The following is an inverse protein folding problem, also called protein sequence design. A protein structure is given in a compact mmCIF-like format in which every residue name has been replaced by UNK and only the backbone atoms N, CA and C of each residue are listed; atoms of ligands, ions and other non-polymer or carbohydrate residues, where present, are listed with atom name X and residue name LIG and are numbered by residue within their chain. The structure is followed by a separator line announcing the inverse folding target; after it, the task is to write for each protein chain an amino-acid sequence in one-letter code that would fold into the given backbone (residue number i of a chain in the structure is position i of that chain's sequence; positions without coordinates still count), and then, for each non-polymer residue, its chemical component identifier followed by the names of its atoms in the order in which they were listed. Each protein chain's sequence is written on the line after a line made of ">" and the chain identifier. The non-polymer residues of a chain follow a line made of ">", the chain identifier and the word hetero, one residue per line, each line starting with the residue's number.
data_IF_760614525464
#
_entry.id   IF_760614525464
#
_cell.length_a   1.000
_cell.length_b   1.000
_cell.length_c   1.000
_cell.angle_alpha   90.00
_cell.angle_beta   90.00
_cell.angle_gamma   90.00
#
_symmetry.space_group_name_H-M   'P 1'
#
loop_
_entity.id
_entity.type
_entity.pdbx_description
1 polymer ?
#
# COMPACT_ATOMS: atom_id res chain seq x y z
N UNK A 1 -17.48 -1.24 9.57
CA UNK A 1 -16.70 -0.04 10.18
C UNK A 1 -16.36 0.34 8.81
N UNK A 2 -16.61 1.95 9.40
CA UNK A 2 -16.48 3.07 8.32
C UNK A 2 -15.07 3.95 8.04
N UNK A 3 -14.26 3.53 9.02
CA UNK A 3 -12.51 4.05 8.33
C UNK A 3 -12.77 4.02 7.02
N UNK A 4 -12.08 4.92 6.67
CA UNK A 4 -11.66 5.11 5.10
C UNK A 4 -10.05 5.77 4.51
N UNK A 5 -9.57 5.78 5.68
CA UNK A 5 -8.05 6.58 5.13
C UNK A 5 -7.40 5.44 6.08
N UNK A 6 -7.19 4.56 4.82
CA UNK A 6 -6.52 3.04 4.86
C UNK A 6 -5.26 3.47 3.99
N UNK A 7 -3.83 3.37 5.22
CA UNK A 7 -3.19 3.63 4.32
C UNK A 7 -1.82 2.48 4.22
N UNK A 8 -1.92 2.03 3.03
CA UNK A 8 -1.38 0.96 2.24
C UNK A 8 0.22 0.83 2.24
N UNK A 9 1.32 -0.12 2.38
CA UNK A 9 2.87 -0.05 2.29
C UNK A 9 3.33 -1.12 1.59
N UNK A 10 4.08 -1.34 0.74
CA UNK A 10 4.49 -2.06 0.25
C UNK A 10 6.16 -1.97 1.00
N UNK A 11 6.88 -2.86 1.38
CA UNK A 11 8.03 -2.53 2.18
C UNK A 11 9.32 -3.12 0.97
N UNK A 12 10.18 -2.43 0.76
CA UNK A 12 11.07 -2.76 0.10
C UNK A 12 11.87 -4.07 0.84
N UNK A 13 12.83 -4.83 -0.14
CA UNK A 13 13.37 -5.51 0.29
C UNK A 13 14.93 -5.06 1.43
N UNK A 14 15.09 -5.36 2.75
CA UNK A 14 16.05 -5.10 3.50
C UNK A 14 17.02 -4.74 3.02
N UNK A 15 17.81 -3.57 3.22
CA UNK A 15 19.37 -3.08 2.54
C UNK A 15 18.86 -2.34 1.26
N UNK A 16 17.42 -2.55 1.10
CA UNK A 16 17.69 -1.52 -0.42
C UNK A 16 17.92 0.17 0.13
N UNK A 17 19.08 0.99 -1.07
CA UNK A 17 19.20 1.85 -0.89
C UNK A 17 18.10 2.15 -2.35
N UNK A 18 17.63 3.76 -2.03
CA UNK A 18 17.26 4.45 -2.77
C UNK A 18 17.59 5.92 -2.78
N UNK A 19 17.79 6.74 -4.11
CA UNK A 19 17.99 8.05 -3.93
C UNK A 19 16.60 8.66 -4.48
N UNK A 20 15.88 8.93 -2.98
CA UNK A 20 14.56 9.99 -3.37
C UNK A 20 14.87 11.21 -4.29
N UNK A 21 16.04 11.80 -4.33
CA UNK A 21 15.67 13.03 -5.38
C UNK A 21 15.54 12.38 -6.81
N UNK A 22 15.93 10.94 -7.36
CA UNK A 22 15.69 10.73 -8.23
C UNK A 22 14.05 10.32 -8.33
N UNK A 23 13.10 10.44 -7.52
CA UNK A 23 11.71 9.74 -7.63
C UNK A 23 11.12 11.56 -8.15
N UNK A 24 11.95 12.62 -7.87
CA UNK A 24 11.37 13.83 -8.24
C UNK A 24 10.98 14.10 -9.86
N UNK A 25 11.65 13.96 -10.30
CA UNK A 25 11.89 13.78 -12.20
C UNK A 25 10.54 12.58 -12.69
N UNK A 26 10.70 11.45 -12.05
CA UNK A 26 9.98 10.11 -12.49
C UNK A 26 8.35 10.70 -11.87
N UNK A 27 8.06 11.02 -10.98
CA UNK A 27 6.84 11.39 -10.41
C UNK A 27 6.19 13.10 -11.36
N UNK A 28 6.72 14.05 -11.99
CA UNK A 28 6.53 14.41 -13.00
C UNK A 28 6.32 14.16 -14.13
N UNK A 29 6.96 12.81 -14.43
CA UNK A 29 6.63 12.56 -16.14
C UNK A 29 5.35 11.81 -15.74
N UNK A 30 5.40 10.49 -14.20
CA UNK A 30 3.97 10.37 -13.99
C UNK A 30 3.06 10.97 -14.08
N UNK A 31 3.11 12.02 -13.73
CA UNK A 31 1.87 13.04 -14.07
C UNK A 31 1.55 13.60 -15.77
N UNK A 32 2.62 14.02 -16.31
CA UNK A 32 2.37 14.29 -17.47
C UNK A 32 1.76 13.00 -18.61
N UNK A 33 2.15 11.71 -18.35
CA UNK A 33 2.06 10.97 -18.61
C UNK A 33 1.09 9.65 -18.09
N UNK A 34 -0.43 10.25 -17.31
CA UNK A 34 -1.22 9.90 -16.51
C UNK A 34 -0.71 8.14 -16.25
N UNK A 35 0.47 8.31 -15.66
CA UNK A 35 0.94 6.72 -15.40
C UNK A 35 -0.11 6.11 -14.69
N UNK A 36 -0.57 6.25 -13.75
CA UNK A 36 -1.44 5.87 -12.56
C UNK A 36 -2.93 6.39 -12.92
N UNK A 37 -3.80 5.10 -12.77
CA UNK A 37 -5.41 5.20 -12.77
C UNK A 37 -5.93 6.08 -11.31
N UNK A 38 -5.16 7.60 -11.42
CA UNK A 38 -5.86 8.83 -10.33
C UNK A 38 -5.54 9.88 -10.74
N UNK A 39 -6.27 10.81 -11.01
CA UNK A 39 -6.11 12.13 -11.13
C UNK A 39 -4.74 12.78 -10.04
N UNK A 40 -3.26 12.51 -10.60
CA UNK A 40 -2.24 13.15 -10.18
C UNK A 40 -2.12 14.69 -10.38
N UNK A 41 -1.59 15.19 -9.39
CA UNK A 41 -1.72 16.71 -9.18
C UNK A 41 -0.38 17.31 -8.72
N UNK A 42 0.45 16.90 -8.25
CA UNK A 42 1.29 17.42 -7.79
C UNK A 42 2.75 16.92 -7.04
N UNK A 43 4.05 17.36 -7.04
CA UNK A 43 5.26 16.50 -6.39
C UNK A 43 5.53 17.12 -5.48
N UNK A 44 5.38 16.81 -4.30
CA UNK A 44 5.89 17.56 -2.80
C UNK A 44 7.06 17.26 -1.89
N UNK A 45 8.67 17.35 -1.93
CA UNK A 45 9.70 17.27 -1.43
C UNK A 45 9.72 17.42 0.26
N UNK A 46 9.71 16.55 0.91
CA UNK A 46 10.00 16.15 2.37
C UNK A 46 11.34 16.06 2.51
N UNK A 47 12.29 15.50 1.50
CA UNK A 47 13.73 14.89 2.48
C UNK A 47 14.26 15.70 3.24
N UNK A 48 14.14 16.63 3.63
CA UNK A 48 14.39 17.93 4.79
C UNK A 48 13.57 17.68 5.93
N UNK A 49 12.59 16.74 5.97
CA UNK A 49 12.27 17.00 7.18
C UNK A 49 12.28 15.21 8.05
N UNK A 50 13.15 15.35 9.32
CA UNK A 50 13.31 13.97 9.83
C UNK A 50 11.63 13.10 10.23
N UNK A 51 12.25 11.95 9.52
CA UNK A 51 11.31 10.73 9.55
C UNK A 51 10.29 11.47 8.66
N UNK A 52 10.43 12.32 7.57
CA UNK A 52 9.12 12.93 6.99
C UNK A 52 8.80 11.86 5.57
N UNK A 53 7.80 12.19 4.91
CA UNK A 53 7.22 11.05 4.05
C UNK A 53 8.44 11.14 2.59
N UNK A 54 9.49 11.63 2.47
CA UNK A 54 10.49 11.30 1.33
C UNK A 54 9.74 12.38 0.58
N UNK A 55 9.74 11.81 -0.79
CA UNK A 55 9.07 12.28 -2.08
C UNK A 55 7.69 12.16 -1.80
N UNK A 56 6.87 12.76 -2.27
CA UNK A 56 5.01 12.70 -2.14
C UNK A 56 4.85 12.85 -4.08
N UNK A 57 4.24 12.17 -4.40
CA UNK A 57 3.19 12.35 -5.51
C UNK A 57 1.76 12.35 -4.83
N UNK A 58 1.27 13.89 -4.78
CA UNK A 58 0.04 14.17 -4.46
C UNK A 58 -0.92 13.63 -5.50
N UNK A 59 -1.79 13.09 -5.58
CA UNK A 59 -2.97 12.44 -6.02
C UNK A 59 -4.61 13.26 -6.06
N UNK A 60 -5.36 13.30 -6.10
CA UNK A 60 -6.78 13.73 -6.02
C UNK A 60 -7.37 13.06 -4.59
N UNK A 61 -6.84 11.56 -4.39
CA UNK A 61 -8.11 10.60 -3.74
C UNK A 61 -6.87 10.32 -2.78
N UNK A 62 -5.81 10.69 -2.94
CA UNK A 62 -4.51 9.66 -1.82
C UNK A 62 -3.17 10.34 -2.35
N UNK A 63 -2.41 10.02 -2.17
CA UNK A 63 -0.90 9.92 -1.80
C UNK A 63 -0.34 8.74 -1.99
N UNK A 64 1.06 8.87 -3.06
CA UNK A 64 2.05 7.78 -2.72
C UNK A 64 3.25 8.44 -2.13
N UNK A 65 4.04 7.53 -1.93
CA UNK A 65 5.38 8.35 -1.10
C UNK A 65 6.30 6.83 -0.96
N UNK A 66 7.78 7.63 -1.18
CA UNK A 66 8.63 6.74 -0.93
C UNK A 66 9.15 7.11 0.50
N UNK A 67 8.55 6.51 1.54
CA UNK A 67 9.47 6.78 2.94
C UNK A 67 10.08 5.61 3.78
N UNK A 68 10.67 6.23 4.97
CA UNK A 68 11.10 5.36 5.40
C UNK A 68 10.90 5.37 6.94
N UNK A 69 9.49 5.57 7.06
CA UNK A 69 8.66 5.46 8.01
C UNK A 69 9.01 4.46 9.11
N UNK A 70 9.12 4.54 10.60
CA UNK A 70 9.49 3.28 10.99
C UNK A 70 10.95 2.21 10.51
N UNK A 71 11.86 3.62 10.06
CA UNK A 71 12.74 2.46 9.80
C UNK A 71 12.39 1.57 8.64
N UNK A 72 11.41 1.34 7.83
CA UNK A 72 10.90 0.29 6.97
C UNK A 72 11.00 0.70 5.75
N UNK A 73 12.20 1.15 5.03
CA UNK A 73 11.61 1.94 2.97
C UNK A 73 10.81 1.10 2.26
N UNK A 74 9.62 1.74 1.86
CA UNK A 74 8.66 1.24 0.94
C UNK A 74 7.91 2.39 0.33
N UNK A 75 7.21 1.86 -0.45
CA UNK A 75 6.26 2.25 -1.79
C UNK A 75 4.76 2.04 -0.75
N UNK A 76 4.15 3.66 -0.40
CA UNK A 76 3.29 3.83 0.56
C UNK A 76 2.42 4.49 -0.54
N UNK A 77 0.41 4.00 -0.10
CA UNK A 77 -0.18 4.23 -0.77
C UNK A 77 -1.07 5.13 0.71
N UNK A 78 -1.32 6.18 0.47
CA UNK A 78 -2.08 6.94 1.86
C UNK A 78 -3.47 7.59 1.30
N UNK A 79 -4.81 7.09 1.64
CA UNK A 79 -5.97 7.21 0.98
C UNK A 79 -6.32 8.40 2.19
N UNK A 80 -6.69 9.82 1.51
CA UNK A 80 -7.08 11.17 1.86
C UNK A 80 -8.37 11.13 2.05
N UNK A 81 -9.35 10.78 1.17
CA UNK A 81 -10.46 11.01 0.79
C UNK A 81 -11.64 9.93 1.02
N UNK A 82 -12.84 10.02 1.43
CA UNK A 82 -13.46 9.37 1.27
C UNK A 82 -13.69 8.03 0.64
N UNK A 83 -14.13 7.03 0.69
CA UNK A 83 -14.23 5.91 -0.49
C UNK A 83 -15.96 5.34 -0.40
N UNK A 84 -16.50 4.89 -0.83
CA UNK A 84 -17.85 4.31 -0.78
C UNK A 84 -17.59 2.66 -1.13
N UNK A 85 -18.56 1.65 -0.68
CA UNK A 85 -18.38 0.56 -0.24
C UNK A 85 -17.68 0.09 1.51
N UNK A 86 -17.71 -1.21 0.91
CA UNK A 86 -17.63 -2.30 1.92
C UNK A 86 -15.42 -2.02 2.64
N UNK A 87 -15.13 -2.51 3.85
CA UNK A 87 -14.46 -2.45 4.19
C UNK A 87 -13.09 -3.23 3.23
N UNK A 88 -13.44 -4.63 3.04
CA UNK A 88 -13.13 -5.32 1.93
C UNK A 88 -12.52 -4.76 0.52
N UNK A 89 -13.59 -3.62 0.09
CA UNK A 89 -13.42 -3.65 -0.99
C UNK A 89 -12.32 -2.21 -0.80
N UNK A 90 -12.68 -1.30 0.08
CA UNK A 90 -11.67 -0.43 0.12
C UNK A 90 -10.23 -0.89 0.32
N UNK A 91 -9.90 -2.13 0.98
CA UNK A 91 -8.54 -2.39 1.39
C UNK A 91 -8.16 -2.95 0.32
N UNK A 92 -8.81 -3.54 -0.21
CA UNK A 92 -8.49 -4.29 -1.72
C UNK A 92 -8.30 -2.56 -2.90
N UNK A 93 -8.86 -1.71 -3.12
CA UNK A 93 -8.94 -1.15 -3.85
C UNK A 93 -7.41 -0.37 -3.18
N UNK A 94 -7.01 -0.26 -1.95
CA UNK A 94 -5.71 0.03 -1.52
C UNK A 94 -4.59 -0.30 -2.50
N UNK A 95 -4.40 -1.77 -1.73
CA UNK A 95 -3.80 -2.87 -2.12
C UNK A 95 -3.22 -2.82 -3.68
N UNK A 96 -4.78 -2.52 -4.55
CA UNK A 96 -4.29 -2.37 -5.91
C UNK A 96 -3.94 -1.38 -6.81
N UNK A 97 -3.71 0.15 -6.13
CA UNK A 97 -3.36 1.01 -6.26
C UNK A 97 -1.90 1.74 -5.99
N UNK A 98 -1.35 0.51 -4.22
CA UNK A 98 0.01 0.40 -3.97
C UNK A 98 0.34 -0.46 -5.38
N UNK A 99 0.11 -1.44 -5.21
CA UNK A 99 1.05 -2.68 -6.91
C UNK A 99 0.68 -1.95 -8.17
N UNK A 100 -0.14 -1.43 -8.61
CA UNK A 100 -0.03 -0.42 -9.88
C UNK A 100 1.21 0.26 -9.51
N UNK A 101 1.19 1.12 -8.71
CA UNK A 101 2.50 2.41 -8.22
C UNK A 101 3.33 1.40 -8.52
N UNK A 102 3.84 -0.02 -7.45
CA UNK A 102 4.83 -0.39 -7.44
C UNK A 102 5.44 -0.83 -8.76
N UNK A 103 4.54 -1.67 -9.54
CA UNK A 103 4.84 -2.14 -10.87
C UNK A 103 5.49 -0.88 -12.11
N UNK A 104 4.85 0.00 -11.75
CA UNK A 104 5.74 1.58 -12.38
C UNK A 104 7.03 2.02 -11.88
N UNK A 105 6.67 1.38 -10.78
CA UNK A 105 8.34 1.98 -9.96
C UNK A 105 9.80 1.19 -10.53
N UNK A 106 9.07 -0.08 -10.43
CA UNK A 106 10.17 -1.26 -11.18
C UNK A 106 10.29 -1.27 -12.38
N UNK A 107 9.84 -0.52 -13.55
CA UNK A 107 9.80 0.40 -14.76
C UNK A 107 10.84 0.77 -14.90
N UNK A 108 11.28 1.96 -13.91
CA UNK A 108 11.97 2.98 -13.77
C UNK A 108 13.11 2.09 -13.63
N UNK A 109 13.84 2.15 -15.17
CA UNK A 109 15.47 1.91 -15.07
C UNK A 109 16.36 2.55 -14.56
N UNK A 110 16.29 3.87 -14.19
CA UNK A 110 17.16 5.12 -13.00
C UNK A 110 17.34 4.30 -11.66
N UNK A 111 15.86 3.51 -11.04
CA UNK A 111 16.13 3.53 -9.66
C UNK A 111 16.31 1.66 -9.73
N UNK A 112 16.33 1.13 -10.19
CA UNK A 112 16.64 -0.50 -10.51
C UNK A 112 16.07 -0.95 -9.06
N UNK A 113 15.05 -0.81 -8.90
CA UNK A 113 14.27 -1.12 -8.18
C UNK A 113 13.53 -2.67 -8.16
N UNK A 114 13.52 -3.84 -7.55
CA UNK A 114 12.43 -4.77 -7.29
C UNK A 114 11.74 -4.73 -5.80
N UNK A 115 10.48 -5.14 -5.83
CA UNK A 115 10.01 -5.29 -4.77
C UNK A 115 9.14 -6.25 -4.61
N UNK A 116 10.21 -7.16 -3.68
CA UNK A 116 9.58 -9.04 -3.52
C UNK A 116 8.40 -9.17 -3.37
N UNK A 117 7.37 -7.95 -2.94
CA UNK A 117 6.14 -8.08 -2.53
C UNK A 117 5.96 -9.13 -1.24
N UNK A 118 6.61 -9.32 -0.46
CA UNK A 118 6.34 -10.22 0.89
C UNK A 118 5.90 -9.40 2.11
N UNK A 119 6.66 -8.44 2.04
CA UNK A 119 5.98 -7.57 3.37
C UNK A 119 5.36 -6.16 2.85
N UNK A 120 4.48 -6.48 3.83
CA UNK A 120 3.58 -5.25 3.82
C UNK A 120 2.74 -4.27 4.96
N UNK A 121 2.68 -3.15 5.34
CA UNK A 121 2.42 -2.29 6.17
C UNK A 121 0.75 -1.94 6.14
N UNK A 122 -0.23 -2.42 6.87
CA UNK A 122 -1.69 -1.45 6.20
C UNK A 122 -1.96 -0.86 7.61
N UNK A 123 -2.34 0.40 7.82
CA UNK A 123 -2.58 1.30 8.76
C UNK A 123 -4.29 1.98 8.47
N UNK A 124 -4.93 2.34 9.21
CA UNK A 124 -5.89 2.99 9.24
C UNK A 124 -5.83 4.79 9.89
N UNK A 125 -5.53 5.49 8.81
CA UNK A 125 -4.95 6.60 9.55
C UNK A 125 -5.97 7.49 10.33
N UNK A 126 -7.37 6.90 11.10
CA UNK A 126 -8.21 7.64 11.50
C UNK A 126 -8.40 6.89 13.04
N UNK A 127 -8.18 7.38 13.65
CA UNK A 127 -7.83 7.36 15.48
C UNK A 127 -9.11 7.07 16.02
N UNK A 128 -10.10 8.05 15.63
CA UNK A 128 -11.76 7.87 15.98
C UNK A 128 -12.58 6.76 15.35
N UNK A 129 -12.46 6.63 13.97
CA UNK A 129 -13.06 5.56 13.31
C UNK A 129 -12.39 4.04 13.49
N UNK A 130 -10.94 3.84 14.06
CA UNK A 130 -10.20 2.82 13.66
C UNK A 130 -8.86 2.92 15.01
N UNK A 131 -9.28 2.93 16.39
CA UNK A 131 -8.36 3.54 17.14
C UNK A 131 -8.02 2.10 17.51
N UNK A 132 -6.33 1.77 17.83
CA UNK A 132 -5.63 1.09 17.74
C UNK A 132 -6.00 -0.13 19.01
N UNK A 133 -7.13 -0.70 19.32
CA UNK A 133 -7.64 -1.71 19.73
C UNK A 133 -7.96 -3.11 19.57
N UNK A 134 -8.35 -3.91 20.53
CA UNK A 134 -8.94 -5.16 19.75
C UNK A 134 -10.77 -5.31 19.21
N UNK A 135 -11.23 -4.31 19.14
CA UNK A 135 -12.56 -4.01 18.42
C UNK A 135 -12.22 -4.16 16.85
N UNK A 136 -11.34 -2.99 16.99
CA UNK A 136 -10.88 -2.87 15.86
C UNK A 136 -10.57 -4.13 14.80
N UNK A 137 -9.36 -4.77 15.99
CA UNK A 137 -8.90 -5.73 15.30
C UNK A 137 -9.66 -7.01 14.92
N UNK A 138 -10.94 -6.96 15.70
CA UNK A 138 -11.57 -8.36 15.06
C UNK A 138 -12.63 -8.35 13.89
N UNK A 139 -13.00 -6.58 13.80
CA UNK A 139 -13.48 -5.92 12.45
C UNK A 139 -12.44 -6.23 11.46
N UNK A 140 -11.33 -5.76 11.52
CA UNK A 140 -10.04 -5.94 10.30
C UNK A 140 -9.43 -7.16 9.76
N UNK A 141 -9.27 -7.50 11.13
CA UNK A 141 -8.38 -9.31 10.62
C UNK A 141 -8.97 -9.85 9.69
N UNK A 142 -10.43 -10.46 9.65
CA UNK A 142 -10.88 -11.04 8.63
C UNK A 142 -10.91 -10.74 6.91
N UNK A 143 -10.89 -9.67 6.66
CA UNK A 143 -10.99 -8.73 5.95
C UNK A 143 -9.22 -8.77 5.18
N UNK A 144 -8.60 -8.41 6.12
CA UNK A 144 -7.22 -8.55 5.83
C UNK A 144 -6.82 -10.17 5.63
N UNK A 145 -7.05 -11.15 5.95
CA UNK A 145 -6.98 -12.08 5.58
C UNK A 145 -7.38 -12.82 4.51
N UNK A 146 -8.34 -12.47 4.60
CA UNK A 146 -9.17 -12.69 3.03
C UNK A 146 -8.42 -11.67 1.81
N UNK A 147 -8.45 -10.56 1.87
CA UNK A 147 -7.39 -10.03 0.86
C UNK A 147 -6.02 -10.47 1.10
N UNK A 148 -5.06 -11.29 1.91
CA UNK A 148 -4.07 -11.65 1.46
C UNK A 148 -3.94 -13.25 1.53
N UNK A 149 -5.02 -14.02 1.46
CA UNK A 149 -5.21 -15.45 1.24
C UNK A 149 -5.56 -15.18 -0.93
N UNK A 150 -6.12 -14.05 -1.22
CA UNK A 150 -6.28 -14.10 -2.89
C UNK A 150 -4.43 -13.52 -3.28
N UNK A 151 -4.31 -12.63 -2.52
CA UNK A 151 -3.08 -11.82 -2.81
C UNK A 151 -1.85 -13.16 -3.13
N UNK A 152 -1.86 -14.07 -2.12
CA UNK A 152 -0.87 -15.30 -1.63
C UNK A 152 -1.35 -16.23 -2.66
N UNK A 153 -2.58 -16.67 -2.90
CA UNK A 153 -3.31 -18.00 -3.04
C UNK A 153 -3.14 -19.27 -2.60
N UNK A 154 -3.36 -19.01 -1.20
CA UNK A 154 -2.80 -19.90 0.10
C UNK A 154 -1.71 -19.83 0.41
N UNK A 155 -0.67 -18.95 -0.20
CA UNK A 155 0.26 -19.74 0.48
C UNK A 155 0.46 -19.03 2.10
N UNK A 156 1.47 -19.50 2.93
CA UNK A 156 1.38 -19.06 4.21
C UNK A 156 1.94 -17.33 4.41
N UNK A 157 0.78 -16.59 5.63
CA UNK A 157 1.27 -15.06 5.66
C UNK A 157 1.25 -15.25 7.46
N UNK A 158 1.68 -14.26 7.79
CA UNK A 158 1.93 -14.05 8.95
C UNK A 158 1.21 -12.37 9.06
N UNK A 159 -0.28 -12.55 9.67
CA UNK A 159 -0.71 -10.61 10.32
C UNK A 159 -0.59 -10.45 11.79
N UNK A 160 0.58 -9.43 12.32
CA UNK A 160 0.75 -9.02 13.43
C UNK A 160 0.63 -7.83 13.60
N UNK A 161 -0.87 -7.75 14.75
CA UNK A 161 -1.08 -5.94 15.14
C UNK A 161 0.19 -5.42 16.09
N UNK A 162 0.15 -3.99 15.34
CA UNK A 162 1.11 -3.11 16.06
C UNK A 162 0.73 -2.92 17.57
N UNK A 163 1.50 -3.43 18.41
CA UNK A 163 0.81 -3.32 19.79
C UNK A 163 1.12 -1.98 20.78
N UNK A 164 1.21 -0.65 20.15
CA UNK A 164 1.30 0.69 20.46
C UNK A 164 0.12 1.30 20.25
N UNK A 165 -0.73 1.13 21.63
CA UNK A 165 -2.31 1.90 21.85
C UNK A 165 -2.38 3.34 21.59
N UNK A 166 -0.84 4.25 21.72
CA UNK A 166 -0.80 5.65 21.52
C UNK A 166 -1.04 5.10 19.63
N UNK A 167 -0.16 4.51 18.94
CA UNK A 167 -0.23 4.61 17.60
C UNK A 167 -1.47 4.30 16.84
N UNK A 168 -1.09 4.55 15.73
CA UNK A 168 -2.21 4.11 14.62
C UNK A 168 -2.87 3.23 14.50
N UNK A 169 -3.74 2.59 14.72
CA UNK A 169 -4.29 0.83 14.36
C UNK A 169 -3.19 0.51 12.98
N UNK A 170 -2.14 -0.18 13.33
CA UNK A 170 -1.68 -1.02 12.36
C UNK A 170 -1.35 -2.60 12.12
N UNK A 171 -0.89 -3.04 11.16
CA UNK A 171 -0.86 -4.64 10.70
C UNK A 171 0.20 -4.50 9.51
N UNK A 172 1.50 -5.31 10.12
CA UNK A 172 2.76 -5.99 9.26
C UNK A 172 2.30 -6.77 9.06
N UNK A 173 2.35 -7.24 7.58
CA UNK A 173 2.32 -8.64 6.69
C UNK A 173 3.47 -9.08 6.53
N UNK A 174 3.94 -10.61 6.79
CA UNK A 174 4.66 -11.14 6.09
C UNK A 174 4.78 -12.43 5.53
N UNK A 175 4.91 -12.88 4.60
CA UNK A 175 4.50 -14.17 3.50
C UNK A 175 5.92 -14.47 3.57
N UNK A 176 6.01 -16.01 3.26
CA UNK A 176 6.86 -16.70 3.12
C UNK A 176 7.21 -16.95 1.78
N UNK A 177 6.59 -16.31 0.75
CA UNK A 177 7.20 -16.55 -0.35
C UNK A 177 6.88 -14.64 -0.94
N UNK A 178 8.02 -15.09 -2.53
CA UNK A 178 7.78 -13.83 -3.18
C UNK A 178 7.66 -13.62 -4.34
N UNK A 179 5.92 -13.49 -4.83
CA UNK A 179 5.95 -14.04 -5.88
C UNK A 179 6.45 -12.58 -6.61
N UNK A 180 6.58 -11.34 -6.22
CA UNK A 180 6.38 -10.04 -7.07
C UNK A 180 5.28 -9.44 -7.73
N UNK A 181 5.41 -8.21 -7.88
CA UNK A 181 4.44 -7.48 -7.56
C UNK A 181 3.03 -7.78 -8.76
N UNK A 182 4.01 -8.30 -10.09
CA UNK A 182 3.39 -9.05 -11.06
C UNK A 182 2.06 -9.74 -10.63
N UNK A 183 2.56 -10.67 -9.94
CA UNK A 183 2.20 -11.90 -9.56
C UNK A 183 0.38 -12.11 -8.52
N UNK A 184 1.55 -10.85 -7.72
CA UNK A 184 0.37 -9.95 -6.97
C UNK A 184 -1.15 -9.79 -7.32
N UNK A 185 -0.14 -8.64 -8.76
CA UNK A 185 -1.49 -7.84 -9.17
C UNK A 185 -2.69 -8.58 -10.01
N UNK A 186 -1.85 -9.56 -10.97
CA UNK A 186 -2.66 -10.39 -11.22
C UNK A 186 -3.83 -11.41 -10.52
N UNK A 187 -3.28 -12.17 -9.46
CA UNK A 187 -3.83 -12.81 -8.69
C UNK A 187 -4.88 -11.70 -7.73
N UNK A 188 -5.05 -10.62 -7.61
CA UNK A 188 -5.81 -9.62 -7.01
C UNK A 188 -6.80 -9.46 -8.05
N UNK A 189 -6.49 -9.53 -9.00
CA UNK A 189 -7.83 -9.18 -10.22
C UNK A 189 -8.63 -10.38 -10.61
N UNK A 190 -8.07 -11.32 -10.74
CA UNK A 190 -8.59 -12.75 -10.58
C UNK A 190 -9.57 -13.19 -9.74
N UNK A 191 -9.33 -12.62 -8.69
CA UNK A 191 -10.37 -12.35 -7.01
C UNK A 191 -11.36 -11.83 -6.72
N UNK A 192 -11.12 -10.47 -7.86
CA UNK A 192 -11.95 -9.41 -8.10
C UNK A 192 -13.55 -9.97 -9.11
N UNK A 193 -13.18 -10.88 -10.06
CA UNK A 193 -13.98 -11.13 -11.27
C UNK A 193 -15.21 -11.93 -10.32
N UNK A 194 -16.72 -12.17 -10.27
CA UNK A 194 -17.61 -12.67 -9.93
C UNK A 194 -17.73 -14.24 -10.52
N UNK A 195 -17.41 -15.28 -9.53
CA UNK A 195 -17.40 -16.58 -9.82
C UNK A 195 -18.46 -16.32 -10.89
N UNK A 196 -17.87 -16.98 -12.34
CA UNK A 196 -18.96 -17.22 -13.40
C UNK A 196 -19.81 -18.32 -12.68
N UNK A 197 -21.31 -17.84 -12.81
CA UNK A 197 -22.74 -19.20 -12.37
C UNK A 197 -22.66 -20.21 -13.37
N UNK A 198 -22.13 -21.10 -12.83
CA UNK A 198 -22.06 -22.12 -13.53
C UNK A 198 -23.19 -22.98 -13.78
N UNK A 199 -24.06 -22.98 -14.89
CA UNK A 199 -25.07 -22.90 -15.08
C UNK A 199 -25.45 -24.34 -15.09
#
# INVERSE_FOLDING_TARGET
>A
MDAYRWNVKLEFAPGTRIDLERLIPIFHRWIQDRTLDELLIDVADYRHVPQGPGVLLIAHDAHYAVDEVDGRLGLLYARKRPASGTLAGRLRDAAQKVLDAGLALEREAALGLVIPGERWSVRANDRLLAPNDEYTWRAVEPELRALFDDLYAGARFELRKEDDPRGLFGVAVTAAEKPGLAVLRERLAAASLPLAATA
#
